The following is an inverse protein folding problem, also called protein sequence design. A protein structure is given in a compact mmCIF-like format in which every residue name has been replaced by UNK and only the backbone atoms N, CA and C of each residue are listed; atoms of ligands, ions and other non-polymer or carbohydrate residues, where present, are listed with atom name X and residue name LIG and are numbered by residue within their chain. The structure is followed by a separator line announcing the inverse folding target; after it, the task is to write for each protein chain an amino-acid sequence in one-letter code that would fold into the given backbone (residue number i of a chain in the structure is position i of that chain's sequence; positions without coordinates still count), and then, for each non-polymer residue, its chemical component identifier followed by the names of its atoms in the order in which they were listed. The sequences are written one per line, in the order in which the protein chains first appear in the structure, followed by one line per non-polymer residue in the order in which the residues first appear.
data_IF_805248946799
#
_entry.id   IF_805248946799
#
_cell.length_a   1.000
_cell.length_b   1.000
_cell.length_c   1.000
_cell.angle_alpha   90.00
_cell.angle_beta   90.00
_cell.angle_gamma   90.00
#
_symmetry.space_group_name_H-M   'P 1'
#
loop_
_entity.id
_entity.type
_entity.pdbx_description
1 polymer ?
#
# COMPACT_ATOMS: atom_id res chain seq x y z
N UNK A 1 17.77 -74.81 43.18
CA UNK A 1 16.76 -74.62 41.97
C UNK A 1 16.22 -72.93 41.84
N UNK A 2 16.22 -72.63 43.37
CA UNK A 2 15.44 -70.88 43.08
C UNK A 2 16.41 -70.10 42.50
N UNK A 3 17.72 -70.24 42.80
CA UNK A 3 18.66 -69.08 41.95
C UNK A 3 19.00 -68.69 40.43
N UNK A 4 18.84 -69.96 39.66
CA UNK A 4 18.94 -70.03 38.43
C UNK A 4 17.42 -69.12 37.79
N UNK A 5 16.00 -69.28 38.40
CA UNK A 5 15.28 -69.10 38.19
C UNK A 5 14.81 -67.20 38.09
N UNK A 6 15.50 -66.70 39.43
CA UNK A 6 15.53 -65.25 39.56
C UNK A 6 16.33 -64.51 38.65
N UNK A 7 17.82 -64.87 38.25
CA UNK A 7 18.76 -64.47 37.26
C UNK A 7 18.29 -64.25 35.79
N UNK A 8 17.22 -65.22 35.72
CA UNK A 8 16.63 -65.72 34.50
C UNK A 8 15.20 -64.71 34.60
N UNK A 9 14.53 -64.04 35.33
CA UNK A 9 13.64 -62.92 35.67
C UNK A 9 14.17 -61.86 35.62
N UNK A 10 15.28 -61.06 36.49
CA UNK A 10 15.98 -60.26 36.19
C UNK A 10 16.70 -59.85 34.81
N UNK A 11 17.27 -61.13 34.21
CA UNK A 11 17.82 -60.98 32.95
C UNK A 11 16.74 -60.27 31.65
N UNK A 12 15.53 -60.55 31.45
CA UNK A 12 14.31 -60.81 31.27
C UNK A 12 13.85 -59.61 31.51
N UNK A 13 13.70 -58.82 32.54
CA UNK A 13 12.75 -57.43 33.30
C UNK A 13 14.24 -56.23 32.67
N UNK A 14 15.68 -57.13 32.86
CA UNK A 14 16.78 -55.76 32.46
C UNK A 14 16.21 -55.99 30.89
N UNK A 15 16.37 -56.82 29.91
CA UNK A 15 16.10 -56.63 28.50
C UNK A 15 14.69 -55.88 28.00
N UNK A 16 13.43 -55.98 28.31
CA UNK A 16 12.16 -55.23 28.53
C UNK A 16 12.26 -53.99 28.63
N UNK A 17 12.31 -53.74 29.69
CA UNK A 17 13.05 -52.00 30.38
C UNK A 17 13.69 -51.77 29.20
N UNK A 18 15.26 -52.10 28.30
CA UNK A 18 16.24 -51.49 27.67
C UNK A 18 15.06 -51.02 26.53
N UNK A 19 14.33 -52.25 26.18
CA UNK A 19 13.62 -52.30 24.40
C UNK A 19 12.28 -50.88 24.82
N UNK A 20 11.72 -51.13 26.03
CA UNK A 20 10.98 -50.45 26.22
C UNK A 20 11.41 -48.79 26.15
N UNK A 21 12.64 -48.24 26.70
CA UNK A 21 13.09 -47.14 26.78
C UNK A 21 13.89 -46.85 25.27
N UNK A 22 14.35 -47.87 24.52
CA UNK A 22 15.15 -47.43 23.14
C UNK A 22 13.93 -47.00 22.39
N UNK A 23 12.24 -47.75 21.76
CA UNK A 23 10.99 -47.01 21.40
C UNK A 23 11.10 -46.04 21.66
N UNK A 24 10.95 -45.69 23.07
CA UNK A 24 10.41 -44.15 23.67
C UNK A 24 11.41 -43.06 22.96
N UNK A 25 12.56 -43.02 23.28
CA UNK A 25 13.94 -42.58 22.64
C UNK A 25 13.69 -42.49 21.28
N UNK A 26 13.86 -43.20 20.37
CA UNK A 26 13.37 -43.48 19.05
C UNK A 26 12.44 -42.20 18.14
N UNK A 27 10.81 -42.73 19.20
CA UNK A 27 9.90 -42.10 18.82
C UNK A 27 9.60 -40.24 19.39
N UNK A 28 10.91 -40.18 20.38
CA UNK A 28 10.66 -38.73 20.89
C UNK A 28 11.79 -38.17 19.94
N UNK A 29 12.74 -38.82 19.34
CA UNK A 29 13.92 -37.88 18.30
C UNK A 29 13.33 -38.13 17.04
N UNK A 30 12.47 -38.73 16.56
CA UNK A 30 11.53 -38.37 15.30
C UNK A 30 10.78 -37.41 15.77
N UNK A 31 10.30 -37.08 16.40
CA UNK A 31 9.28 -36.41 16.50
C UNK A 31 9.80 -34.85 16.54
N UNK A 32 11.13 -34.78 17.76
CA UNK A 32 11.80 -33.87 17.37
C UNK A 32 12.34 -32.92 16.11
N UNK A 33 13.22 -34.37 14.90
CA UNK A 33 13.59 -33.94 13.90
C UNK A 33 12.73 -33.50 12.79
N UNK A 34 11.17 -34.14 13.21
CA UNK A 34 10.16 -33.78 12.06
C UNK A 34 9.37 -32.39 12.91
N UNK A 35 9.70 -32.16 13.62
CA UNK A 35 9.56 -30.39 14.51
C UNK A 35 10.80 -29.65 13.74
N UNK A 36 12.01 -30.17 13.95
CA UNK A 36 13.05 -29.05 13.46
C UNK A 36 12.95 -29.23 12.02
N UNK A 37 12.23 -30.16 10.90
CA UNK A 37 12.22 -30.23 9.48
C UNK A 37 10.84 -29.05 9.28
N UNK A 38 10.15 -28.70 9.99
CA UNK A 38 9.05 -28.30 9.91
C UNK A 38 9.59 -26.77 9.75
N UNK A 39 9.99 -26.24 11.33
CA UNK A 39 10.64 -25.11 11.74
C UNK A 39 11.63 -24.90 10.55
N UNK A 40 12.83 -25.44 9.76
CA UNK A 40 13.56 -25.12 9.16
C UNK A 40 13.00 -24.90 7.56
N UNK A 41 12.06 -25.75 7.07
CA UNK A 41 11.04 -25.50 6.15
C UNK A 41 10.82 -24.45 5.94
N UNK A 42 10.03 -23.96 7.10
CA UNK A 42 8.83 -22.46 7.27
C UNK A 42 10.18 -21.33 7.09
N UNK A 43 11.33 -21.74 7.97
CA UNK A 43 12.31 -20.04 8.08
C UNK A 43 12.59 -20.38 6.37
N UNK A 44 13.36 -21.38 5.65
CA UNK A 44 13.56 -21.23 4.24
C UNK A 44 12.61 -20.45 3.38
N UNK A 45 11.10 -21.11 3.70
CA UNK A 45 10.12 -20.57 3.15
C UNK A 45 10.08 -19.17 2.58
N UNK A 46 9.50 -18.41 4.25
CA UNK A 46 10.40 -16.81 4.90
C UNK A 46 11.64 -16.29 4.17
N UNK A 47 12.72 -16.90 3.92
CA UNK A 47 13.31 -16.55 3.56
C UNK A 47 13.52 -16.07 2.07
N UNK A 48 12.98 -17.69 1.42
CA UNK A 48 12.43 -17.30 -0.24
C UNK A 48 11.30 -16.27 -0.32
N UNK A 49 10.48 -16.38 0.36
CA UNK A 49 9.20 -15.10 0.04
C UNK A 49 10.23 -13.00 0.41
N UNK A 50 10.94 -13.35 1.63
CA UNK A 50 11.93 -12.58 1.42
C UNK A 50 12.79 -12.00 0.66
N UNK A 51 13.34 -12.78 -0.72
CA UNK A 51 14.32 -12.40 -1.78
C UNK A 51 13.28 -12.28 -2.82
N UNK A 52 12.38 -12.89 -3.05
CA UNK A 52 11.01 -12.40 -3.90
C UNK A 52 10.23 -11.25 -3.91
N UNK A 53 10.53 -10.18 -2.81
CA UNK A 53 9.29 -9.34 -2.09
C UNK A 53 9.05 -8.61 -3.36
N UNK A 54 10.20 -8.16 -4.08
CA UNK A 54 10.06 -7.52 -5.74
C UNK A 54 9.08 -7.92 -6.67
N UNK A 55 9.71 -9.42 -7.00
CA UNK A 55 8.33 -10.46 -7.62
C UNK A 55 7.04 -10.04 -6.94
N UNK A 56 7.00 -10.56 -5.64
CA UNK A 56 5.33 -10.48 -5.01
C UNK A 56 5.07 -9.15 -5.23
N UNK A 57 5.79 -7.99 -4.96
CA UNK A 57 5.06 -6.70 -4.82
C UNK A 57 4.68 -6.34 -6.50
N UNK A 58 5.18 -6.88 -7.59
CA UNK A 58 4.56 -6.44 -8.88
C UNK A 58 3.46 -7.32 -9.10
N UNK A 59 3.55 -8.49 -8.99
CA UNK A 59 2.71 -9.47 -9.17
C UNK A 59 1.55 -8.70 -8.38
N UNK A 60 1.67 -8.24 -7.17
CA UNK A 60 0.21 -7.99 -6.48
C UNK A 60 -0.07 -6.58 -7.30
N UNK A 61 0.60 -5.92 -7.37
CA UNK A 61 0.67 -4.34 -8.50
C UNK A 61 -0.16 -4.73 -9.85
N UNK A 62 -0.11 -5.98 -10.34
CA UNK A 62 -0.47 -6.12 -11.34
C UNK A 62 -1.48 -6.81 -11.09
N UNK A 63 -2.12 -7.50 -9.48
CA UNK A 63 -3.42 -7.77 -9.46
C UNK A 63 -4.17 -6.32 -9.37
N UNK A 64 -3.54 -5.42 -8.54
CA UNK A 64 -4.75 -4.03 -8.45
C UNK A 64 -4.87 -3.64 -9.55
N UNK A 65 -3.76 -3.48 -11.09
CA UNK A 65 -3.97 -3.02 -12.06
C UNK A 65 -5.16 -3.69 -12.52
N UNK A 66 -5.46 -5.10 -12.55
CA UNK A 66 -6.56 -5.89 -13.49
C UNK A 66 -7.42 -6.03 -12.58
N UNK A 67 -7.92 -5.36 -11.61
CA UNK A 67 -9.21 -4.78 -10.64
C UNK A 67 -9.44 -3.69 -11.07
N UNK A 68 -8.52 -2.67 -11.54
CA UNK A 68 -8.76 -1.37 -12.17
C UNK A 68 -9.30 -1.66 -13.22
N UNK A 69 -8.56 -2.37 -13.98
CA UNK A 69 -9.15 -2.22 -15.43
C UNK A 69 -10.05 -3.42 -15.86
N UNK A 70 -10.79 -3.78 -15.19
CA UNK A 70 -11.68 -5.71 -15.05
C UNK A 70 -13.15 -4.80 -15.26
N UNK A 71 -13.88 -2.99 -14.42
CA UNK A 71 -15.06 -2.70 -14.58
C UNK A 71 -14.99 -2.37 -16.46
N UNK A 72 -13.50 -1.46 -16.51
CA UNK A 72 -14.18 -1.06 -18.09
C UNK A 72 -13.78 -1.86 -19.28
N UNK A 73 -13.25 -3.57 -18.65
CA UNK A 73 -13.25 -4.32 -19.75
C UNK A 73 -14.81 -4.83 -20.06
N UNK A 74 -15.28 -4.67 -18.67
CA UNK A 74 -16.90 -5.71 -18.95
C UNK A 74 -17.41 -4.58 -19.42
N UNK A 75 -17.47 -3.48 -19.37
CA UNK A 75 -18.57 -2.22 -20.31
C UNK A 75 -18.59 -2.62 -21.61
N UNK A 76 -16.77 -2.61 -21.72
CA UNK A 76 -16.38 -2.29 -23.42
C UNK A 76 -16.90 -3.54 -24.23
N UNK A 77 -17.13 -5.22 -23.64
CA UNK A 77 -17.70 -6.66 -23.85
C UNK A 77 -19.24 -6.44 -23.63
N UNK A 78 -20.25 -5.09 -23.43
CA UNK A 78 -21.08 -5.45 -23.28
C UNK A 78 -21.89 -5.51 -24.34
N UNK A 79 -23.12 -6.59 -25.30
CA UNK A 79 -23.20 -6.84 -26.31
C UNK A 79 -23.87 -5.29 -27.15
N UNK A 80 -22.87 -5.13 -27.87
CA UNK A 80 -23.88 -4.29 -29.32
C UNK A 80 -24.91 -4.63 -29.95
N UNK A 81 -26.01 -3.97 -30.27
CA UNK A 81 -26.32 -4.55 -31.22
C UNK A 81 -26.05 -3.49 -32.68
N UNK A 82 -25.61 -4.20 -33.44
CA UNK A 82 -25.37 -3.55 -34.63
C UNK A 82 -25.98 -4.07 -36.07
N UNK A 83 -26.80 -3.70 -36.29
CA UNK A 83 -28.09 -4.16 -37.42
C UNK A 83 -28.31 -5.24 -36.98
N UNK A 84 -28.59 -5.42 -36.41
CA UNK A 84 -29.97 -6.79 -35.29
C UNK A 84 -28.85 -8.46 -35.02
N UNK A 85 -27.34 -7.99 -34.84
CA UNK A 85 -26.80 -9.05 -34.37
C UNK A 85 -26.15 -8.65 -33.75
N UNK A 86 -25.98 -9.53 -32.70
CA UNK A 86 -25.41 -9.09 -31.25
C UNK A 86 -23.90 -9.52 -31.35
N UNK A 87 -22.81 -8.88 -31.06
CA UNK A 87 -21.43 -8.50 -30.84
C UNK A 87 -21.15 -8.47 -29.74
N UNK A 88 -20.51 -9.39 -29.26
CA UNK A 88 -19.35 -8.95 -28.16
C UNK A 88 -18.33 -9.60 -28.53
N UNK A 89 -17.40 -8.23 -28.13
CA UNK A 89 -15.64 -8.44 -28.86
C UNK A 89 -15.22 -9.92 -27.88
N UNK A 90 -14.60 -10.32 -28.50
CA UNK A 90 -13.57 -11.92 -27.32
C UNK A 90 -12.53 -10.31 -26.66
N UNK A 91 -12.61 -11.81 -25.27
CA UNK A 91 -12.19 -11.08 -24.23
C UNK A 91 -10.45 -10.32 -24.68
N UNK A 92 -9.53 -10.78 -25.28
CA UNK A 92 -8.21 -10.22 -25.59
C UNK A 92 -8.04 -8.81 -26.40
N UNK A 93 -9.18 -8.94 -26.93
CA UNK A 93 -9.19 -7.87 -27.57
C UNK A 93 -9.66 -6.83 -27.12
N UNK A 94 -10.88 -7.04 -26.03
CA UNK A 94 -11.62 -5.96 -25.37
C UNK A 94 -10.59 -5.31 -24.14
N UNK A 95 -9.55 -5.82 -23.64
CA UNK A 95 -8.54 -5.94 -22.77
C UNK A 95 -7.47 -4.66 -23.48
N UNK A 96 -7.20 -5.40 -25.17
CA UNK A 96 -6.07 -4.38 -25.92
C UNK A 96 -7.21 -3.31 -26.12
N UNK A 97 -8.21 -3.02 -26.14
CA UNK A 97 -9.16 -1.84 -26.85
C UNK A 97 -8.79 -1.02 -25.48
N UNK A 98 -9.23 -1.48 -24.35
CA UNK A 98 -9.22 -0.86 -22.94
C UNK A 98 -7.53 -0.32 -22.73
N UNK A 99 -6.87 -1.03 -23.07
CA UNK A 99 -5.09 -0.87 -22.43
C UNK A 99 -5.04 0.49 -23.43
N UNK A 100 -5.31 0.38 -25.00
CA UNK A 100 -5.06 1.40 -25.36
C UNK A 100 -5.41 2.87 -25.19
N UNK A 101 -6.55 2.98 -24.59
CA UNK A 101 -7.41 4.07 -24.33
C UNK A 101 -6.94 4.41 -23.21
N UNK A 102 -6.55 3.74 -21.98
CA UNK A 102 -6.33 3.79 -20.73
C UNK A 102 -4.33 4.60 -21.31
N UNK A 103 -3.67 3.97 -22.04
CA UNK A 103 -2.40 4.40 -21.46
C UNK A 103 -2.30 5.41 -23.28
N UNK A 104 -3.23 5.95 -23.72
CA UNK A 104 -3.20 6.84 -24.86
C UNK A 104 -3.93 8.05 -23.96
N UNK A 105 -5.00 7.89 -23.15
CA UNK A 105 -5.09 8.86 -22.39
C UNK A 105 -4.26 9.49 -21.78
N UNK A 106 -3.84 8.18 -21.12
CA UNK A 106 -2.30 8.91 -20.27
C UNK A 106 -1.24 9.49 -20.76
N UNK A 107 -0.90 9.15 -21.60
CA UNK A 107 0.02 9.95 -22.94
C UNK A 107 -0.22 11.51 -23.54
N UNK A 108 -1.92 11.09 -23.64
CA UNK A 108 -2.39 12.72 -24.07
C UNK A 108 -1.83 13.54 -22.81
N UNK A 109 -2.67 12.85 -21.64
CA UNK A 109 -2.64 13.82 -20.41
C UNK A 109 -0.87 14.26 -20.19
N UNK A 110 -0.33 13.10 -20.21
CA UNK A 110 1.17 13.69 -19.76
C UNK A 110 1.92 15.00 -21.30
N UNK A 111 1.20 14.76 -22.40
CA UNK A 111 1.67 15.65 -23.10
C UNK A 111 1.09 16.73 -22.58
N UNK A 112 0.39 17.60 -22.48
CA UNK A 112 -0.50 18.54 -22.10
C UNK A 112 0.40 18.93 -20.20
N UNK A 113 0.59 17.91 -19.40
CA UNK A 113 0.86 18.63 -18.02
C UNK A 113 2.50 18.94 -18.32
N UNK A 114 3.40 18.27 -19.12
CA UNK A 114 4.73 18.28 -18.93
C UNK A 114 4.90 19.44 -19.47
N UNK A 115 4.89 20.46 -19.88
CA UNK A 115 5.38 21.69 -20.02
C UNK A 115 5.04 22.55 -18.92
N UNK A 116 4.22 21.84 -18.36
CA UNK A 116 3.37 22.82 -17.29
C UNK A 116 4.18 22.51 -15.42
N UNK A 117 4.39 20.64 -15.66
CA UNK A 117 5.49 20.61 -14.98
C UNK A 117 6.62 20.72 -14.70
N UNK A 118 7.48 20.59 -15.74
CA UNK A 118 8.79 21.32 -16.14
C UNK A 118 9.02 22.52 -16.06
N UNK A 119 7.91 23.49 -16.46
CA UNK A 119 7.68 24.96 -15.75
C UNK A 119 7.79 25.29 -14.50
N UNK A 120 6.84 24.42 -13.16
CA UNK A 120 6.63 24.51 -12.56
C UNK A 120 7.78 24.04 -11.78
N UNK A 121 8.67 22.84 -11.72
CA UNK A 121 9.60 22.11 -11.37
C UNK A 121 11.08 23.13 -11.30
N UNK A 122 11.15 24.08 -12.38
CA UNK A 122 11.90 24.54 -12.66
C UNK A 122 11.99 25.72 -12.39
N UNK A 123 11.07 26.27 -11.82
CA UNK A 123 10.92 27.56 -10.99
C UNK A 123 10.85 27.22 -9.50
N UNK A 124 10.29 25.75 -9.56
CA UNK A 124 10.94 25.45 -8.06
C UNK A 124 12.36 25.20 -7.60
N UNK A 125 13.11 24.82 -8.49
CA UNK A 125 14.09 24.30 -8.48
C UNK A 125 15.23 25.48 -8.50
N UNK A 126 15.07 26.76 -9.16
CA UNK A 126 15.66 27.90 -9.77
C UNK A 126 15.29 28.66 -8.05
N UNK A 127 14.28 28.81 -7.63
CA UNK A 127 13.56 29.39 -6.04
C UNK A 127 14.01 28.96 -5.17
N UNK A 128 14.34 27.95 -5.02
CA UNK A 128 13.98 26.93 -3.62
C UNK A 128 15.36 27.56 -3.00
N UNK A 129 16.77 28.20 -3.53
CA UNK A 129 17.93 28.85 -2.81
C UNK A 129 16.85 29.81 -2.17
N UNK A 130 16.15 31.05 -2.42
CA UNK A 130 15.78 32.12 -2.33
C UNK A 130 14.75 31.84 -1.21
N UNK A 131 14.16 30.57 -1.13
CA UNK A 131 12.66 30.19 0.07
C UNK A 131 13.35 30.03 1.02
N UNK A 132 14.55 29.27 0.66
CA UNK A 132 14.97 28.56 2.07
C UNK A 132 16.04 30.32 2.76
N UNK A 133 16.70 31.58 1.79
CA UNK A 133 17.29 32.52 2.26
C UNK A 133 16.51 33.53 2.82
N UNK A 134 14.63 33.78 2.45
CA UNK A 134 13.66 34.10 3.05
C UNK A 134 13.43 34.15 4.48
N UNK A 135 13.43 32.38 4.35
CA UNK A 135 12.45 31.31 5.35
C UNK A 135 13.63 31.99 6.65
N UNK A 136 15.32 31.87 6.43
CA UNK A 136 16.16 32.62 7.33
C UNK A 136 16.45 34.08 7.79
N UNK A 137 15.63 35.00 6.73
CA UNK A 137 15.55 36.42 6.69
C UNK A 137 14.13 36.72 7.91
N UNK A 138 13.29 36.06 7.37
CA UNK A 138 11.90 35.68 8.70
C UNK A 138 12.67 35.25 9.78
N UNK A 139 12.80 34.32 10.05
CA UNK A 139 13.19 33.68 10.99
C UNK A 139 14.01 34.53 11.94
N UNK A 140 14.77 35.66 11.07
CA UNK A 140 15.52 36.34 12.01
C UNK A 140 14.52 37.45 12.14
N UNK A 141 13.73 37.92 11.30
CA UNK A 141 13.24 39.38 11.79
C UNK A 141 11.80 38.70 12.85
N UNK A 142 11.23 37.63 12.73
CA UNK A 142 10.81 36.98 14.13
C UNK A 142 11.30 36.88 15.40
N UNK A 143 12.74 36.52 15.46
CA UNK A 143 13.45 36.36 16.63
C UNK A 143 13.33 38.14 17.05
N UNK A 144 13.79 38.99 16.40
CA UNK A 144 13.89 40.44 16.59
C UNK A 144 12.50 41.18 17.09
N UNK A 145 11.36 40.21 16.58
CA UNK A 145 10.43 40.88 17.13
C UNK A 145 9.94 40.14 18.93
N UNK A 146 10.35 38.81 18.58
CA UNK A 146 10.17 38.06 19.89
C UNK A 146 11.65 38.64 20.86
N UNK A 147 12.08 38.93 20.66
CA UNK A 147 13.21 39.72 21.82
C UNK A 147 12.64 40.80 22.39
N UNK A 148 11.42 41.34 21.77
CA UNK A 148 10.01 42.34 22.61
C UNK A 148 9.52 41.48 23.56
N UNK A 149 9.30 39.93 23.48
CA UNK A 149 7.99 39.71 24.21
C UNK A 149 9.17 38.83 25.54
N UNK A 150 8.50 38.67 26.66
CA UNK A 150 9.56 37.94 27.70
C UNK A 150 9.16 36.36 27.72
N UNK A 151 10.05 35.11 26.64
CA UNK A 151 10.47 34.07 26.68
C UNK A 151 11.54 34.48 27.16
N UNK A 152 11.67 32.71 28.34
CA UNK A 152 13.21 32.83 28.50
C UNK A 152 14.15 32.63 27.73
N UNK A 153 15.39 32.66 28.12
CA UNK A 153 16.23 32.90 26.92
C UNK A 153 16.77 31.02 26.22
N UNK A 154 16.58 30.36 27.25
CA UNK A 154 16.76 29.01 27.32
C UNK A 154 15.39 27.94 25.91
N UNK A 155 14.33 28.98 26.10
CA UNK A 155 13.12 28.30 25.19
C UNK A 155 13.51 28.93 24.26
N UNK A 156 14.13 29.98 23.89
CA UNK A 156 14.74 30.85 22.37
C UNK A 156 15.36 30.07 21.60
N UNK A 157 16.82 30.00 22.44
CA UNK A 157 17.80 29.32 21.56
C UNK A 157 17.48 27.50 21.54
N UNK A 158 16.26 26.58 21.65
CA UNK A 158 15.68 25.94 21.64
C UNK A 158 14.77 26.03 20.38
N UNK A 159 13.76 27.20 20.44
CA UNK A 159 13.20 27.67 19.10
C UNK A 159 14.34 27.32 17.94
N UNK A 160 15.07 28.10 18.25
CA UNK A 160 16.14 28.35 17.26
C UNK A 160 16.67 27.60 16.21
N UNK A 161 17.31 26.77 17.78
CA UNK A 161 17.72 25.29 17.30
C UNK A 161 16.94 24.32 15.99
N UNK A 162 15.96 24.20 16.77
CA UNK A 162 14.26 24.05 16.13
C UNK A 162 14.39 23.99 14.67
N UNK A 163 14.27 25.31 14.51
CA UNK A 163 13.53 25.64 13.39
C UNK A 163 15.13 25.39 12.16
N UNK A 164 16.44 25.83 12.42
CA UNK A 164 17.55 25.70 11.88
C UNK A 164 18.02 24.26 11.55
N UNK A 165 17.82 23.42 12.12
CA UNK A 165 18.04 21.84 12.52
C UNK A 165 16.85 21.42 11.18
N UNK A 166 14.98 22.07 11.44
CA UNK A 166 14.79 21.73 10.53
C UNK A 166 14.73 21.99 9.41
N UNK A 167 15.15 23.67 8.95
CA UNK A 167 15.48 23.89 7.57
C UNK A 167 16.47 22.91 6.97
N UNK A 168 17.45 22.94 7.71
CA UNK A 168 18.44 22.60 7.40
C UNK A 168 18.60 20.82 6.81
N UNK A 169 17.26 20.11 7.71
CA UNK A 169 17.39 18.62 7.35
C UNK A 169 16.64 18.58 6.02
N UNK A 170 15.59 19.54 5.94
CA UNK A 170 14.35 19.57 4.80
C UNK A 170 15.67 20.22 3.49
N UNK A 171 15.99 20.53 3.47
CA UNK A 171 17.14 21.08 2.09
C UNK A 171 18.09 19.88 2.19
N UNK A 172 18.68 19.14 2.87
CA UNK A 172 19.36 18.13 2.66
C UNK A 172 19.05 16.72 2.20
N UNK A 173 16.97 16.91 3.09
CA UNK A 173 16.83 15.76 2.12
C UNK A 173 16.28 16.01 0.89
N UNK A 174 15.62 16.88 0.63
CA UNK A 174 14.95 17.62 -0.84
C UNK A 174 16.12 17.58 -1.81
N UNK A 175 17.54 18.12 -1.64
CA UNK A 175 18.60 18.05 -2.58
C UNK A 175 19.55 16.71 -2.51
N UNK A 176 19.61 15.89 -1.33
CA UNK A 176 20.51 14.67 -1.55
C UNK A 176 19.43 13.34 -1.57
N UNK A 177 18.01 13.42 -0.82
CA UNK A 177 17.46 11.89 -1.11
C UNK A 177 16.22 12.36 -1.97
N UNK A 178 15.52 13.48 -2.11
CA UNK A 178 14.44 13.54 -2.91
C UNK A 178 14.69 13.20 -4.26
N UNK A 179 15.52 14.37 -5.00
CA UNK A 179 16.13 14.77 -6.01
C UNK A 179 16.44 13.49 -6.78
N UNK A 180 17.92 12.88 -6.00
CA UNK A 180 18.25 11.64 -6.76
C UNK A 180 16.92 10.23 -6.19
N UNK A 181 16.53 10.04 -5.63
CA UNK A 181 15.44 9.17 -5.72
C UNK A 181 14.72 9.34 -6.55
N UNK A 182 13.76 10.33 -6.78
CA UNK A 182 12.88 10.91 -8.09
C UNK A 182 13.49 10.48 -9.77
N UNK A 183 14.73 10.87 -9.93
CA UNK A 183 15.36 10.39 -11.18
C UNK A 183 15.91 9.38 -11.02
N UNK A 184 15.81 8.30 -9.93
CA UNK A 184 16.32 7.05 -9.56
C UNK A 184 14.87 5.98 -10.24
N UNK A 185 13.71 6.78 -9.88
CA UNK A 185 12.24 5.99 -10.42
C UNK A 185 12.30 5.45 -11.68
N UNK A 186 13.05 6.49 -13.10
CA UNK A 186 13.16 5.84 -14.25
C UNK A 186 13.45 4.51 -14.65
N UNK A 187 14.62 4.23 -13.46
CA UNK A 187 15.37 2.86 -13.35
C UNK A 187 14.28 1.44 -13.59
N UNK A 188 12.97 2.13 -13.13
CA UNK A 188 11.57 0.89 -12.29
C UNK A 188 11.09 0.92 -13.75
N UNK A 189 11.03 1.89 -14.62
CA UNK A 189 10.28 2.13 -16.01
C UNK A 189 10.02 0.73 -16.71
N UNK A 190 10.86 0.14 -16.61
CA UNK A 190 10.93 -1.38 -16.95
C UNK A 190 10.22 -2.51 -16.59
N UNK A 191 10.67 -2.80 -15.31
CA UNK A 191 10.16 -3.41 -14.44
C UNK A 191 8.44 -3.15 -14.21
N UNK A 192 7.99 -1.49 -14.11
CA UNK A 192 6.82 -0.99 -14.12
C UNK A 192 6.05 -1.58 -15.56
N UNK A 193 6.70 -1.73 -16.82
CA UNK A 193 6.04 -2.50 -18.32
C UNK A 193 5.38 -3.74 -17.98
N UNK A 194 6.21 -4.58 -16.86
CA UNK A 194 5.42 -5.87 -16.85
C UNK A 194 4.13 -5.63 -16.50
N UNK A 195 3.88 -4.82 -15.12
CA UNK A 195 2.34 -4.65 -14.63
C UNK A 195 1.44 -4.78 -15.45
N UNK A 196 0.97 -3.89 -16.53
CA UNK A 196 -0.18 -4.26 -17.96
C UNK A 196 -0.02 -5.66 -18.09
N UNK A 197 1.09 -6.35 -18.51
CA UNK A 197 1.45 -7.92 -19.33
C UNK A 197 1.02 -8.58 -18.38
N UNK A 198 1.48 -8.54 -16.98
CA UNK A 198 0.89 -9.73 -16.12
C UNK A 198 -0.51 -9.16 -15.72
N UNK A 199 -1.17 -8.21 -15.60
CA UNK A 199 -2.21 -8.25 -15.54
C UNK A 199 -3.04 -8.12 -16.71
N UNK A 200 -2.49 -8.11 -17.88
CA UNK A 200 -3.35 -8.70 -18.92
C UNK A 200 -3.64 -10.17 -18.70
N UNK A 201 -3.17 -10.96 -18.83
CA UNK A 201 -2.85 -12.81 -17.84
C UNK A 201 -3.32 -13.00 -17.21
N UNK A 202 -3.98 -12.14 -16.02
CA UNK A 202 -4.40 -12.38 -14.98
C UNK A 202 -5.90 -11.87 -15.10
N UNK A 203 -6.44 -10.91 -16.07
CA UNK A 203 -7.32 -10.63 -16.62
C UNK A 203 -7.80 -12.01 -17.22
N UNK A 204 -7.23 -12.43 -18.54
CA UNK A 204 -7.72 -13.36 -19.90
C UNK A 204 -7.76 -14.74 -18.56
N UNK A 205 -6.95 -15.32 -18.28
CA UNK A 205 -6.97 -16.92 -17.13
C UNK A 205 -7.43 -16.47 -15.82
N UNK A 206 -8.43 -15.58 -15.50
CA UNK A 206 -8.97 -15.36 -14.06
C UNK A 206 -9.85 -16.66 -13.72
N UNK A 207 -10.54 -17.35 -14.35
CA UNK A 207 -10.75 -18.41 -14.24
C UNK A 207 -10.17 -19.55 -13.97
N UNK A 208 -8.70 -20.19 -14.99
CA UNK A 208 -8.09 -20.61 -14.79
C UNK A 208 -7.29 -20.88 -13.80
N UNK A 209 -6.56 -19.14 -12.80
CA UNK A 209 -6.05 -19.36 -11.97
C UNK A 209 -6.98 -19.33 -10.59
N UNK A 210 -8.25 -19.07 -10.44
CA UNK A 210 -9.58 -19.25 -9.74
C UNK A 210 -9.58 -20.83 -9.24
N UNK A 211 -9.22 -21.94 -10.46
CA UNK A 211 -9.85 -23.47 -10.30
C UNK A 211 -8.79 -23.78 -10.29
N UNK A 212 -7.35 -23.26 -10.42
CA UNK A 212 -6.17 -23.88 -9.83
C UNK A 212 -5.88 -23.88 -8.34
N UNK A 213 -6.31 -22.58 -7.82
CA UNK A 213 -6.35 -21.77 -6.35
C UNK A 213 -6.90 -22.98 -5.64
N UNK A 214 -8.47 -23.49 -5.98
CA UNK A 214 -9.22 -24.24 -5.55
C UNK A 214 -8.95 -25.67 -5.69
N UNK A 215 -7.67 -26.24 -6.85
CA UNK A 215 -7.64 -27.65 -6.91
C UNK A 215 -6.60 -28.06 -5.66
N UNK A 216 -6.07 -27.02 -4.99
CA UNK A 216 -5.43 -26.50 -3.49
C UNK A 216 -6.15 -27.71 -2.40
N UNK A 217 -7.65 -27.47 -2.93
CA UNK A 217 -8.12 -28.07 -1.33
C UNK A 217 -8.99 -29.58 -1.97
N UNK A 218 -7.81 -30.71 -0.84
CA UNK A 218 -8.38 -32.06 -1.35
C UNK A 218 -9.75 -32.85 -1.53
N UNK A 219 -10.64 -31.50 -0.50
CA UNK A 219 -11.41 -32.61 -0.43
C UNK A 219 -12.90 -31.49 -0.94
N UNK A 220 -14.13 -31.52 -1.21
CA UNK A 220 -15.35 -30.94 -1.96
C UNK A 220 -16.20 -30.34 -1.17
N UNK A 221 -16.27 -30.60 0.18
CA UNK A 221 -16.26 -29.20 1.22
C UNK A 221 -15.63 -27.97 1.79
N UNK A 222 -14.52 -28.74 1.45
CA UNK A 222 -13.58 -27.26 1.64
C UNK A 222 -13.19 -26.49 0.24
N UNK A 223 -13.44 -27.13 -1.16
CA UNK A 223 -13.24 -26.65 -2.67
C UNK A 223 -14.30 -25.52 -2.06
N UNK A 224 -15.56 -26.21 -1.81
CA UNK A 224 -16.75 -25.18 -2.12
C UNK A 224 -16.79 -24.00 -0.78
N UNK A 225 -16.32 -24.27 0.19
CA UNK A 225 -15.65 -23.32 1.29
C UNK A 225 -14.98 -21.95 0.80
N UNK A 226 -13.72 -22.69 0.39
CA UNK A 226 -12.84 -21.81 -0.19
C UNK A 226 -12.98 -21.29 -1.48
N UNK A 227 -13.96 -21.58 -2.51
CA UNK A 227 -14.90 -20.86 -3.43
C UNK A 227 -15.38 -19.63 -2.86
N UNK A 228 -16.71 -19.56 -1.90
CA UNK A 228 -16.85 -18.54 -1.46
C UNK A 228 -15.80 -17.45 -1.04
N UNK A 229 -14.74 -17.76 -0.09
CA UNK A 229 -14.01 -17.29 0.20
C UNK A 229 -12.89 -16.45 -0.74
N UNK A 230 -12.55 -17.34 -1.75
CA UNK A 230 -12.11 -16.58 -2.86
C UNK A 230 -13.28 -15.37 -3.12
N UNK A 231 -14.39 -15.85 -3.87
CA UNK A 231 -15.20 -14.37 -3.89
C UNK A 231 -15.31 -13.55 -2.71
N UNK A 232 -15.16 -13.53 -1.82
CA UNK A 232 -15.20 -12.73 -1.18
C UNK A 232 -14.08 -11.96 -0.48
N UNK A 233 -13.12 -12.82 -0.81
CA UNK A 233 -11.65 -11.62 -0.92
C UNK A 233 -11.61 -10.83 -2.65
N UNK A 234 -11.81 -11.49 -3.34
CA UNK A 234 -11.81 -10.89 -4.76
C UNK A 234 -13.02 -9.77 -4.88
N UNK A 235 -14.25 -9.80 -4.45
CA UNK A 235 -15.19 -8.86 -4.39
C UNK A 235 -14.30 -7.38 -3.20
N UNK A 236 -13.85 -7.78 -1.83
CA UNK A 236 -13.86 -6.74 -1.27
C UNK A 236 -12.32 -5.94 -1.31
N UNK A 237 -11.46 -6.80 -2.36
CA UNK A 237 -10.26 -6.13 -3.24
C UNK A 237 -10.71 -5.10 -4.31
N UNK A 238 -11.85 -5.71 -4.77
CA UNK A 238 -12.26 -5.13 -5.97
C UNK A 238 -12.72 -3.70 -5.70
N UNK A 239 -13.56 -3.90 -4.46
CA UNK A 239 -14.36 -2.87 -4.05
C UNK A 239 -13.21 -1.69 -3.73
N UNK A 240 -12.13 -2.28 -2.64
CA UNK A 240 -11.10 -1.11 -2.04
C UNK A 240 -10.20 -0.49 -3.24
N UNK A 241 -9.72 -1.33 -4.17
CA UNK A 241 -8.88 -0.83 -5.12
C UNK A 241 -10.17 0.51 -6.23
N UNK A 242 -11.04 0.11 -6.52
CA UNK A 242 -11.80 1.18 -6.97
C UNK A 242 -11.89 2.32 -5.84
N UNK A 243 -12.12 2.05 -4.77
CA UNK A 243 -12.72 3.23 -3.93
C UNK A 243 -11.56 3.87 -3.83
N UNK A 244 -9.94 3.45 -3.54
CA UNK A 244 -8.68 4.30 -3.78
C UNK A 244 -8.34 5.10 -4.74
N UNK A 245 -8.36 4.26 -6.14
CA UNK A 245 -8.09 4.96 -7.43
C UNK A 245 -8.96 6.26 -7.57
N UNK A 246 -10.69 5.58 -7.03
CA UNK A 246 -11.07 6.80 -7.38
C UNK A 246 -11.20 8.36 -6.60
N UNK A 247 -10.78 8.40 -5.08
CA UNK A 247 -10.03 8.43 -4.56
C UNK A 247 -9.18 9.28 -4.62
N UNK A 248 -7.73 8.95 -5.05
CA UNK A 248 -6.69 9.53 -5.87
C UNK A 248 -6.86 10.73 -6.77
N UNK A 249 -7.64 10.43 -7.60
CA UNK A 249 -8.31 11.00 -8.63
C UNK A 249 -9.13 12.30 -8.16
N UNK A 250 -9.90 12.04 -7.63
CA UNK A 250 -10.39 13.27 -6.53
C UNK A 250 -10.00 14.15 -5.60
N UNK A 251 -8.98 13.65 -4.97
CA UNK A 251 -7.90 14.40 -4.59
C UNK A 251 -7.14 15.22 -5.28
N UNK A 252 -6.59 14.50 -6.32
CA UNK A 252 -5.18 15.19 -7.44
C UNK A 252 -5.76 16.29 -7.88
N UNK A 253 -7.46 16.47 -8.58
CA UNK A 253 -8.16 17.44 -9.10
C UNK A 253 -8.48 18.40 -8.60
N UNK A 254 -9.03 18.04 -7.08
CA UNK A 254 -9.61 19.21 -5.86
C UNK A 254 -8.46 19.63 -6.07
N UNK A 255 -7.81 19.05 -5.00
CA UNK A 255 -6.54 20.09 -4.66
C UNK A 255 -5.63 20.96 -5.62
N UNK A 256 -5.75 20.44 -6.69
CA UNK A 256 -5.15 21.19 -8.13
C UNK A 256 -6.02 22.36 -8.28
N UNK A 257 -7.38 22.25 -8.69
CA UNK A 257 -8.40 23.25 -8.40
C UNK A 257 -8.33 23.94 -7.24
N UNK A 258 -8.06 23.45 -6.17
CA UNK A 258 -8.09 24.32 -4.26
C UNK A 258 -7.41 25.33 -4.65
N UNK A 259 -5.99 24.24 -5.02
CA UNK A 259 -4.62 25.09 -4.89
C UNK A 259 -4.21 26.28 -6.22
N UNK A 260 -4.75 26.13 -6.91
CA UNK A 260 -5.06 27.21 -8.23
C UNK A 260 -5.86 28.38 -7.95
N UNK A 261 -6.97 28.17 -7.54
CA UNK A 261 -8.02 29.32 -6.92
C UNK A 261 -7.19 29.70 -5.46
N UNK A 262 -6.07 29.58 -4.55
CA UNK A 262 -5.85 30.38 -3.72
C UNK A 262 -4.82 30.88 -4.34
N UNK A 263 -4.09 30.29 -5.54
CA UNK A 263 -2.90 31.06 -5.94
C UNK A 263 -1.85 30.63 -5.30
N UNK A 264 -1.79 29.16 -4.77
CA UNK A 264 -0.65 29.01 -4.32
C UNK A 264 0.40 28.25 -5.32
N UNK A 265 1.33 28.67 -5.23
CA UNK A 265 2.61 28.29 -6.37
C UNK A 265 2.97 27.05 -6.50
N UNK A 266 3.36 26.54 -7.42
CA UNK A 266 3.29 25.06 -8.06
C UNK A 266 2.51 24.02 -7.81
N UNK A 267 0.90 24.95 -8.04
CA UNK A 267 -0.51 24.35 -7.59
C UNK A 267 -0.49 22.90 -8.41
N UNK A 268 -0.02 22.98 -9.76
CA UNK A 268 -0.73 21.57 -10.28
C UNK A 268 0.14 20.56 -10.04
N UNK A 269 1.83 20.97 -9.82
CA UNK A 269 2.30 20.07 -8.89
C UNK A 269 2.02 19.17 -7.72
N UNK A 270 1.57 20.32 -6.74
CA UNK A 270 0.99 19.91 -5.26
C UNK A 270 -0.01 18.94 -5.47
N UNK A 271 -0.95 19.53 -6.89
CA UNK A 271 -2.28 18.75 -7.26
C UNK A 271 -2.31 17.19 -6.72
N UNK A 272 -1.42 16.97 -8.35
CA UNK A 272 -0.78 16.06 -9.13
C UNK A 272 -0.27 14.50 -7.92
N UNK A 273 0.87 15.14 -7.05
CA UNK A 273 1.53 14.70 -6.09
C UNK A 273 0.21 14.52 -5.18
N UNK A 274 -0.56 15.32 -4.41
CA UNK A 274 -1.63 14.82 -3.75
C UNK A 274 -2.66 13.63 -4.10
N UNK A 275 -2.47 13.54 -5.63
CA UNK A 275 -3.82 12.07 -6.20
C UNK A 275 -2.35 11.52 -5.95
N UNK A 276 -0.87 11.23 -6.32
CA UNK A 276 -0.39 10.44 -5.99
C UNK A 276 0.27 9.88 -4.78
N UNK A 277 0.16 10.82 -3.99
CA UNK A 277 0.71 9.96 -2.68
C UNK A 277 -0.56 10.16 -1.53
N UNK A 278 -1.72 9.86 -2.02
CA UNK A 278 -3.06 9.52 -1.48
C UNK A 278 -3.03 7.71 -1.58
N UNK A 279 -2.00 7.43 -2.27
CA UNK A 279 -2.59 5.79 -1.90
C UNK A 279 -1.58 5.78 -0.85
N UNK A 280 -0.66 6.86 0.67
CA UNK A 280 0.11 6.02 1.55
C UNK A 280 -0.96 6.96 2.31
N UNK A 281 -1.38 6.09 2.85
CA UNK A 281 -2.58 6.52 4.01
C UNK A 281 -1.64 7.12 5.45
N UNK A 282 -2.15 8.57 6.06
CA UNK A 282 -1.56 9.60 6.44
C UNK A 282 -0.57 10.36 6.11
N UNK A 283 0.49 9.43 5.72
CA UNK A 283 1.91 10.38 5.41
C UNK A 283 1.76 10.88 3.95
N UNK A 284 0.95 11.00 2.92
CA UNK A 284 0.46 11.31 1.50
C UNK A 284 -0.36 12.61 2.46
N UNK A 285 -1.72 13.24 2.65
CA UNK A 285 -2.09 14.19 2.90
C UNK A 285 -1.35 15.10 3.55
N UNK A 286 -0.24 14.51 4.76
CA UNK A 286 0.38 15.01 5.88
C UNK A 286 1.73 16.04 4.92
N UNK A 287 2.14 14.87 3.50
CA UNK A 287 3.12 15.55 3.16
C UNK A 287 2.67 16.50 2.38
N UNK A 288 1.89 16.69 1.51
CA UNK A 288 0.99 17.41 0.94
C UNK A 288 0.39 19.14 1.56
N UNK A 289 0.16 18.82 2.99
CA UNK A 289 -0.06 19.65 3.99
C UNK A 289 1.02 20.56 4.29
N UNK A 290 1.53 20.09 4.47
CA UNK A 290 3.18 20.54 4.95
C UNK A 290 3.85 21.33 4.23
N UNK A 291 3.62 20.63 2.59
CA UNK A 291 4.64 21.41 1.36
C UNK A 291 3.25 22.21 0.81
N UNK A 292 1.99 22.46 1.16
CA UNK A 292 1.31 23.47 1.13
C UNK A 292 0.92 24.26 1.71
N UNK A 293 1.20 23.83 2.43
CA UNK A 293 1.35 25.56 3.44
C UNK A 293 2.77 26.09 3.77
N UNK A 294 3.88 25.46 3.63
CA UNK A 294 4.94 25.86 3.17
C UNK A 294 5.31 27.07 2.17
N UNK A 295 4.83 26.27 1.35
CA UNK A 295 4.77 27.24 0.10
C UNK A 295 3.44 28.24 -0.23
N UNK A 296 2.64 28.33 0.25
CA UNK A 296 1.78 29.49 0.75
C UNK A 296 2.25 30.51 1.85
N UNK A 297 2.78 29.93 2.73
CA UNK A 297 3.21 30.48 3.74
C UNK A 297 4.63 31.57 3.07
N UNK A 298 5.45 31.49 2.19
CA UNK A 298 6.07 32.09 1.50
C UNK A 298 6.05 33.23 0.88
N UNK A 299 4.39 32.93 0.62
CA UNK A 299 3.59 34.41 -0.34
C UNK A 299 3.06 35.45 0.72
N UNK A 300 2.04 34.82 1.60
CA UNK A 300 1.71 35.56 2.44
C UNK A 300 1.08 34.54 3.28
N UNK A 301 0.90 34.98 4.66
CA UNK A 301 -0.01 34.33 6.16
C UNK A 301 -1.36 34.06 5.54
N UNK A 302 -2.01 35.06 5.26
CA UNK A 302 -2.95 34.50 4.52
C UNK A 302 -3.66 33.55 3.57
N UNK A 303 -2.47 33.31 2.87
CA UNK A 303 -2.90 32.12 1.93
C UNK A 303 -2.46 30.64 2.59
N UNK A 304 -1.28 30.88 3.30
CA UNK A 304 -1.07 30.10 4.19
C UNK A 304 -2.49 29.61 5.11
N UNK A 305 -2.96 30.37 5.88
CA UNK A 305 -4.40 30.01 6.31
C UNK A 305 -5.38 29.48 5.40
N UNK A 306 -5.56 29.81 4.19
CA UNK A 306 -6.76 29.71 2.98
C UNK A 306 -6.12 28.13 3.03
N UNK A 307 -5.08 27.53 3.02
CA UNK A 307 -4.40 26.57 2.41
C UNK A 307 -4.62 25.61 3.53
N UNK A 308 -4.88 25.79 4.83
CA UNK A 308 -4.61 24.80 5.72
C UNK A 308 -6.38 25.25 6.26
N UNK A 309 -7.21 26.10 6.04
CA UNK A 309 -8.54 25.89 6.01
C UNK A 309 -8.86 25.03 4.93
N UNK A 310 -8.53 24.79 3.24
CA UNK A 310 -8.97 24.33 2.00
C UNK A 310 -8.99 22.80 2.68
N UNK A 311 -7.24 22.41 3.27
CA UNK A 311 -7.03 20.97 3.59
C UNK A 311 -7.95 20.30 4.77
N UNK A 312 -8.01 21.11 5.71
CA UNK A 312 -8.79 20.97 7.29
C UNK A 312 -10.21 20.24 6.18
N UNK A 313 -11.33 21.52 5.76
CA UNK A 313 -11.98 21.09 4.96
C UNK A 313 -12.30 20.15 3.85
N UNK A 314 -11.42 19.78 3.33
CA UNK A 314 -10.98 18.87 2.29
C UNK A 314 -11.48 16.96 2.97
N UNK A 315 -10.08 17.23 4.07
CA UNK A 315 -10.00 16.10 4.91
C UNK A 315 -11.24 15.95 5.08
N UNK A 316 -12.19 16.62 5.93
CA UNK A 316 -13.42 16.21 6.46
C UNK A 316 -14.35 15.64 5.33
N UNK A 317 -14.77 16.02 4.53
CA UNK A 317 -14.95 15.88 3.52
C UNK A 317 -14.91 14.62 2.37
N UNK A 318 -13.39 14.45 2.71
CA UNK A 318 -13.36 12.88 2.50
C UNK A 318 -13.46 12.38 3.07
N UNK A 319 -13.49 12.29 4.36
CA UNK A 319 -13.49 11.13 5.82
C UNK A 319 -14.94 10.91 6.03
N UNK A 320 -16.04 11.50 5.86
CA UNK A 320 -17.63 11.73 6.23
C UNK A 320 -18.43 11.55 5.13
N UNK A 321 -17.88 11.98 3.86
CA UNK A 321 -18.79 11.94 2.72
C UNK A 321 -18.33 11.37 1.69
N UNK A 322 -17.03 11.42 1.39
CA UNK A 322 -16.17 10.39 0.11
C UNK A 322 -16.11 9.12 -0.07
N UNK A 323 -15.19 8.56 1.64
CA UNK A 323 -14.75 7.45 1.92
C UNK A 323 -16.50 6.13 1.83
N UNK A 324 -16.91 6.80 2.99
CA UNK A 324 -18.07 6.41 3.12
C UNK A 324 -18.87 5.85 1.58
N UNK A 325 -19.04 6.74 0.72
CA UNK A 325 -19.78 6.51 -0.56
C UNK A 325 -19.09 5.78 -1.23
N UNK A 326 -17.51 5.59 -1.40
CA UNK A 326 -16.64 4.75 -2.11
C UNK A 326 -16.72 3.82 -1.85
N UNK A 327 -16.10 3.34 -0.39
CA UNK A 327 -16.76 1.76 0.16
C UNK A 327 -17.39 1.06 0.54
N UNK A 328 -18.40 1.77 0.75
CA UNK A 328 -19.56 1.34 1.08
C UNK A 328 -19.37 0.92 2.35
N UNK A 329 -20.81 -0.34 2.93
CA UNK A 329 -20.78 -0.56 4.68
C UNK A 329 -19.98 -2.18 4.55
N UNK A 330 -18.64 -2.27 3.59
CA UNK A 330 -18.37 -3.91 3.43
C UNK A 330 -17.32 -3.95 3.40
N UNK A 331 -16.32 -2.84 4.70
CA UNK A 331 -14.90 -2.91 5.24
C UNK A 331 -14.85 -2.29 6.39
N UNK A 332 -15.38 -2.83 8.07
CA UNK A 332 -15.06 -2.35 9.06
C UNK A 332 -13.98 -2.42 9.63
N UNK A 333 -13.06 -1.96 9.50
CA UNK A 333 -11.30 -1.89 9.83
C UNK A 333 -11.70 -1.08 10.75
N UNK A 334 -11.28 -1.92 12.38
CA UNK A 334 -10.60 -0.39 12.87
C UNK A 334 -9.35 0.22 12.88
N UNK A 335 -9.76 1.88 13.28
CA UNK A 335 -8.32 2.44 12.90
C UNK A 335 -7.01 2.00 13.75
N UNK A 336 -6.88 1.45 14.62
CA UNK A 336 -5.73 1.02 15.15
C UNK A 336 -4.85 -0.30 14.42
N UNK A 337 -6.08 -0.97 13.78
CA UNK A 337 -5.55 -2.07 13.06
C UNK A 337 -5.04 -1.63 11.42
N UNK A 338 -5.38 -0.32 11.29
CA UNK A 338 -4.78 0.18 10.08
C UNK A 338 -3.63 0.98 10.55
N UNK A 339 -3.62 1.62 11.30
CA UNK A 339 -2.43 2.09 12.06
C UNK A 339 -1.17 1.15 12.03
N UNK A 340 -1.62 -0.43 13.01
CA UNK A 340 -0.45 -1.05 12.68
C UNK A 340 -0.15 -1.52 11.92
N UNK A 341 -1.16 -2.08 10.78
CA UNK A 341 -0.42 -2.82 9.58
C UNK A 341 0.14 -1.47 8.40
N UNK A 342 -0.02 -0.29 8.68
CA UNK A 342 0.88 0.59 8.27
C UNK A 342 2.19 0.83 8.45
N UNK A 343 2.25 0.95 9.85
CA UNK A 343 3.42 0.10 10.66
C UNK A 343 4.82 -1.16 10.04
N UNK A 344 3.31 -2.25 10.55
CA UNK A 344 4.56 -3.38 10.58
C UNK A 344 5.12 -3.33 8.58
N UNK A 345 4.20 -3.39 7.55
CA UNK A 345 4.22 -3.04 6.45
C UNK A 345 4.89 -1.76 6.12
N UNK A 346 5.50 -0.98 6.68
CA UNK A 346 6.48 -0.35 6.38
C UNK A 346 7.93 -0.67 6.80
N UNK A 347 8.28 -1.40 8.42
CA UNK A 347 9.15 -1.94 8.39
C UNK A 347 9.13 -3.19 7.83
N UNK A 348 7.98 -4.12 7.57
CA UNK A 348 8.43 -5.11 6.45
C UNK A 348 9.02 -5.04 5.05
N UNK A 349 7.90 -4.00 4.39
CA UNK A 349 8.69 -4.24 2.77
C UNK A 349 9.02 -2.34 2.41
N UNK A 350 8.97 -1.35 3.42
CA UNK A 350 8.91 -0.25 3.12
C UNK A 350 7.68 0.57 2.46
N UNK A 351 8.17 1.27 1.67
CA UNK A 351 6.82 1.78 0.95
C UNK A 351 6.21 0.66 0.00
N UNK A 352 6.52 -0.60 -0.23
CA UNK A 352 5.73 -1.47 -0.74
C UNK A 352 4.54 -2.14 0.34
N UNK A 353 5.38 -2.36 1.44
CA UNK A 353 4.49 -3.07 2.69
C UNK A 353 3.32 -1.41 3.30
N UNK A 354 3.48 -0.45 2.88
CA UNK A 354 2.94 0.72 3.05
C UNK A 354 1.71 0.50 2.59
N UNK A 355 2.00 0.55 1.40
CA UNK A 355 0.82 0.06 -0.13
C UNK A 355 -0.31 -1.19 0.56
N UNK A 356 0.56 -1.96 0.74
CA UNK A 356 -0.57 -3.65 0.36
C UNK A 356 -0.94 -3.86 1.90
N UNK A 357 -0.47 -3.15 3.07
CA UNK A 357 -1.18 -2.53 4.58
C UNK A 357 -2.82 -3.01 4.28
N UNK A 358 -3.19 -2.26 4.22
CA UNK A 358 -4.98 -2.35 3.64
C UNK A 358 -5.40 -3.39 3.34
N UNK A 359 -4.74 -3.80 1.65
CA UNK A 359 -5.10 -4.78 1.34
C UNK A 359 -4.98 -6.18 2.36
N UNK A 360 -4.17 -6.28 2.54
CA UNK A 360 -3.49 -7.53 3.68
C UNK A 360 -4.41 -7.26 4.82
N UNK A 361 -4.80 -6.53 5.43
CA UNK A 361 -6.01 -6.31 6.58
C UNK A 361 -7.05 -6.80 6.28
N UNK A 362 -7.93 -5.98 4.88
CA UNK A 362 -8.85 -6.61 4.41
C UNK A 362 -8.92 -8.25 4.27
N UNK A 363 -8.00 -8.83 3.73
CA UNK A 363 -8.20 -10.29 3.30
C UNK A 363 -8.14 -10.99 4.94
N UNK A 364 -6.82 -10.94 5.42
CA UNK A 364 -7.25 -11.04 7.30
C UNK A 364 -8.34 -10.80 7.79
N UNK A 365 -8.85 -9.70 7.67
CA UNK A 365 -10.83 -9.89 8.51
C UNK A 365 -11.63 -10.47 7.59
N UNK A 366 -11.18 -10.66 6.45
CA UNK A 366 -12.16 -11.29 5.57
C UNK A 366 -11.98 -13.10 6.04
N UNK A 367 -11.17 -13.11 6.28
CA UNK A 367 -10.78 -14.77 6.57
C UNK A 367 -10.62 -15.06 8.35
N UNK A 368 -10.80 -13.92 9.06
CA UNK A 368 -11.13 -14.38 10.30
C UNK A 368 -12.85 -14.06 10.56
N UNK A 369 -13.32 -13.10 10.02
CA UNK A 369 -15.09 -13.63 9.34
C UNK A 369 -15.17 -14.75 8.96
N UNK A 370 -15.05 -15.30 8.06
CA UNK A 370 -14.94 -16.83 7.33
C UNK A 370 -14.71 -17.73 8.67
N UNK A 371 -13.36 -17.86 9.68
CA UNK A 371 -13.48 -18.71 10.18
C UNK A 371 -14.26 -18.65 11.82
N UNK A 372 -14.84 -17.77 12.32
CA UNK A 372 -16.07 -17.35 13.12
C UNK A 372 -16.92 -17.88 13.03
N UNK A 373 -17.84 -17.39 11.51
CA UNK A 373 -18.81 -17.89 10.97
C UNK A 373 -18.79 -19.69 11.15
N UNK A 374 -17.92 -20.36 11.17
CA UNK A 374 -18.10 -22.12 10.90
C UNK A 374 -17.78 -22.77 12.60
N UNK A 375 -17.86 -21.68 13.39
CA UNK A 375 -17.46 -22.29 15.07
C UNK A 375 -18.76 -21.85 15.61
N UNK A 376 -19.59 -21.40 14.71
CA UNK A 376 -20.95 -20.71 15.39
C UNK A 376 -22.47 -21.54 14.54
N UNK A 377 -21.60 -23.04 14.04
CA UNK A 377 -23.04 -23.35 13.46
C UNK A 377 -22.62 -24.74 14.04
N UNK A 378 -23.17 -24.91 15.26
CA UNK A 378 -23.52 -26.46 15.88
C UNK A 378 -24.41 -27.51 15.10
N UNK A 379 -23.39 -28.86 14.88
CA UNK A 379 -23.73 -29.71 13.97
C UNK A 379 -25.06 -30.45 14.66
#
# INVERSE_FOLDING_TARGET
MNDLERERDDSVRVSGERSAQKHSTDFVVSRTLWVLLVVVGVAFALWILYRLKGILFLLVLSVFFSYLVAPIVRVVRRPVTLRGRHIVLPLPVAIGVVYLWIFGSLAGALVLLLPVLNRQLGELAREAPTYIARAQDRGQTWQKRYQSHALPAEARDAIDRAIRQTLTACETYVTEQLVPRVAGWLTYVPWLSLVPILAFFMLRDAEVLRNAALRIFPWERLRSRGNVFLIEINNTLAAYIRAQVTSCLIIGVVCTIGFVAIGTPYAVVLGIAAGLLEFIPLAGPLTIGVLGVIFAAFHSAGQALAVVCFLVVLRVVQDYVVYPKLIGMGIHLHPMGVILAILCGAELAGLAGIFLAIPVVAILTVAFRNYRAHRTVPV
#
